data_IF_746164217891
#
_entry.id   IF_746164217891
#
_cell.length_a   1.000
_cell.length_b   1.000
_cell.length_c   1.000
_cell.angle_alpha   90.00
_cell.angle_beta   90.00
_cell.angle_gamma   90.00
#
_symmetry.space_group_name_H-M   'P 1'
#
loop_
_entity.id
_entity.type
_entity.pdbx_description
1 polymer ?
#
# COMPACT_ATOMS: atom_id res chain seq x y z
N UNK A 1 37.43 -39.42 1.56
CA UNK A 1 36.07 -38.58 1.87
C UNK A 1 35.21 -38.13 0.71
N UNK A 2 33.71 -39.08 0.64
CA UNK A 2 33.09 -38.51 -0.35
C UNK A 2 33.19 -36.69 -0.60
N UNK A 3 32.49 -36.21 -1.94
CA UNK A 3 33.47 -34.92 -2.29
C UNK A 3 31.48 -34.72 -2.44
N UNK A 4 31.53 -33.66 -1.22
CA UNK A 4 30.07 -32.63 -1.46
C UNK A 4 30.15 -31.70 -2.40
N UNK A 5 28.71 -31.82 -3.57
CA UNK A 5 28.88 -30.85 -4.61
C UNK A 5 27.25 -30.30 -3.76
N UNK A 6 27.38 -29.39 -3.35
CA UNK A 6 26.37 -28.20 -2.81
C UNK A 6 26.24 -26.77 -3.96
N UNK A 7 25.48 -26.41 -4.05
CA UNK A 7 24.69 -25.51 -5.49
C UNK A 7 24.20 -24.13 -4.27
N UNK A 8 23.15 -24.93 -3.63
CA UNK A 8 22.68 -23.70 -2.80
C UNK A 8 22.43 -24.46 -1.09
N UNK A 9 22.23 -23.34 0.04
CA UNK A 9 22.86 -23.45 1.53
C UNK A 9 21.93 -25.24 1.93
N UNK A 10 20.75 -25.04 1.31
CA UNK A 10 19.69 -26.23 1.81
C UNK A 10 20.45 -27.31 1.00
N UNK A 11 21.35 -27.91 0.50
CA UNK A 11 21.77 -28.98 0.21
C UNK A 11 23.17 -29.59 0.87
N UNK A 12 23.54 -28.03 1.69
CA UNK A 12 24.82 -28.50 2.51
C UNK A 12 24.55 -29.31 3.62
N UNK A 13 25.11 -30.86 4.02
CA UNK A 13 25.07 -31.49 4.80
C UNK A 13 25.80 -30.92 5.92
N UNK A 14 25.38 -30.87 7.54
CA UNK A 14 25.71 -30.34 8.66
C UNK A 14 26.43 -31.24 9.20
N UNK A 15 26.05 -32.41 8.86
CA UNK A 15 26.96 -33.53 9.59
C UNK A 15 28.29 -34.43 8.72
N UNK A 16 28.66 -33.65 7.80
CA UNK A 16 29.65 -33.44 6.95
C UNK A 16 30.81 -32.50 6.70
N UNK A 17 32.14 -32.79 6.70
CA UNK A 17 32.92 -34.36 6.21
C UNK A 17 32.94 -35.35 7.38
N UNK A 18 32.40 -37.00 7.54
CA UNK A 18 32.60 -37.97 8.15
C UNK A 18 34.16 -38.34 8.10
N UNK A 19 34.72 -38.17 9.33
CA UNK A 19 36.53 -38.40 9.11
C UNK A 19 36.93 -38.31 10.89
N UNK A 20 36.45 -39.20 12.01
CA UNK A 20 36.78 -39.46 12.99
C UNK A 20 38.31 -39.59 13.50
N UNK A 21 38.94 -39.76 12.21
CA UNK A 21 40.26 -40.58 12.18
C UNK A 21 41.13 -40.20 11.80
N UNK A 22 41.71 -38.53 11.57
CA UNK A 22 42.41 -38.01 11.28
C UNK A 22 42.57 -36.68 11.96
N UNK A 23 44.12 -36.18 12.28
CA UNK A 23 44.43 -35.40 13.28
C UNK A 23 44.17 -34.13 13.10
N UNK A 24 43.69 -33.29 11.73
CA UNK A 24 42.57 -32.40 11.53
C UNK A 24 40.87 -32.36 12.20
N UNK A 25 40.43 -33.52 13.52
CA UNK A 25 39.16 -33.61 13.41
C UNK A 25 39.04 -31.61 14.10
N UNK A 26 39.83 -30.82 14.68
CA UNK A 26 39.31 -29.43 14.72
C UNK A 26 38.44 -29.18 13.88
N UNK A 27 39.57 -29.28 12.42
CA UNK A 27 38.76 -28.06 11.40
C UNK A 27 37.55 -28.56 10.99
N UNK A 28 37.00 -30.13 10.71
CA UNK A 28 35.97 -30.84 10.25
C UNK A 28 34.85 -30.38 11.46
N UNK A 29 35.08 -30.08 12.89
CA UNK A 29 34.21 -29.69 13.50
C UNK A 29 33.82 -28.32 13.58
N UNK A 30 34.26 -27.46 12.88
CA UNK A 30 34.21 -26.17 12.61
C UNK A 30 33.53 -25.52 11.57
N UNK A 31 33.93 -26.55 10.66
CA UNK A 31 33.81 -26.55 9.24
C UNK A 31 31.74 -27.40 9.66
N UNK A 32 31.16 -28.61 10.07
CA UNK A 32 30.22 -28.87 10.43
C UNK A 32 29.54 -27.26 11.19
N UNK A 33 30.20 -26.70 12.14
CA UNK A 33 29.68 -25.75 12.65
C UNK A 33 28.92 -24.52 11.69
N UNK A 34 29.84 -24.29 10.94
CA UNK A 34 29.66 -22.78 9.74
C UNK A 34 28.09 -23.66 9.22
N UNK A 35 27.98 -24.69 8.49
CA UNK A 35 27.03 -24.97 7.66
C UNK A 35 25.86 -25.43 8.68
N UNK A 36 25.77 -25.33 9.43
CA UNK A 36 25.09 -25.51 10.96
C UNK A 36 23.94 -24.30 10.77
N UNK A 37 25.30 -23.11 11.18
CA UNK A 37 24.76 -21.99 11.40
C UNK A 37 24.30 -21.03 10.48
N UNK A 38 24.80 -21.69 8.96
CA UNK A 38 24.43 -21.02 7.69
C UNK A 38 23.08 -21.25 7.55
N UNK A 39 22.22 -22.87 7.67
CA UNK A 39 21.31 -23.28 7.40
C UNK A 39 20.23 -22.95 8.88
N UNK A 40 20.87 -22.65 9.84
CA UNK A 40 19.94 -21.98 10.70
C UNK A 40 19.51 -20.78 10.63
N UNK A 41 20.01 -19.66 9.88
CA UNK A 41 20.26 -18.51 9.75
C UNK A 41 19.49 -17.90 8.42
N UNK A 42 19.72 -19.20 7.61
CA UNK A 42 18.83 -18.91 6.08
C UNK A 42 17.90 -20.63 5.92
N UNK A 43 16.81 -20.57 6.93
CA UNK A 43 16.41 -21.89 6.67
C UNK A 43 15.37 -22.83 5.50
N UNK A 44 15.08 -21.21 4.75
CA UNK A 44 14.18 -21.78 3.19
C UNK A 44 15.02 -20.76 2.21
N UNK A 45 16.79 -21.00 2.38
CA UNK A 45 17.35 -20.57 1.17
C UNK A 45 17.69 -21.76 0.03
N UNK A 46 16.52 -21.65 -0.56
CA UNK A 46 16.73 -23.25 -1.89
C UNK A 46 17.64 -22.34 -3.12
N UNK A 47 17.79 -21.37 -3.23
CA UNK A 47 18.10 -20.39 -4.20
C UNK A 47 19.29 -19.54 -3.81
N UNK A 48 19.66 -19.41 -5.17
CA UNK A 48 20.37 -18.09 -4.56
C UNK A 48 19.69 -16.21 -4.26
N UNK A 49 20.41 -15.93 -3.32
CA UNK A 49 19.97 -14.79 -2.66
C UNK A 49 20.61 -13.50 -3.83
N UNK A 50 19.70 -12.52 -4.90
CA UNK A 50 20.14 -12.32 -5.73
C UNK A 50 19.94 -10.76 -5.70
N UNK A 51 19.02 -10.73 -4.13
CA UNK A 51 19.44 -8.69 -4.17
C UNK A 51 20.87 -8.44 -3.53
N UNK A 52 20.86 -7.41 -3.96
CA UNK A 52 22.31 -6.55 -3.51
C UNK A 52 22.28 -6.47 -1.92
N UNK A 53 23.42 -6.36 -1.81
CA UNK A 53 23.27 -6.16 -0.19
C UNK A 53 23.16 -4.29 -0.04
N UNK A 54 22.93 -4.02 -0.92
CA UNK A 54 22.23 -2.42 -0.15
C UNK A 54 20.95 -2.13 -0.63
N UNK A 55 20.30 -3.47 -1.32
CA UNK A 55 18.35 -3.51 -1.52
C UNK A 55 18.46 -4.34 -0.21
N UNK A 56 18.45 -5.59 0.22
CA UNK A 56 18.77 -6.13 1.39
C UNK A 56 18.31 -5.24 2.55
N UNK A 57 20.23 -4.73 3.23
CA UNK A 57 19.57 -3.56 4.05
C UNK A 57 18.93 -2.52 3.95
N UNK A 58 18.29 -2.15 2.91
CA UNK A 58 17.53 -1.19 2.74
C UNK A 58 15.76 -1.33 2.57
N UNK A 59 15.31 -2.61 3.29
CA UNK A 59 14.73 -3.26 3.18
C UNK A 59 13.43 -2.52 3.69
N UNK A 60 13.72 -2.13 5.08
CA UNK A 60 13.38 -0.88 6.10
C UNK A 60 13.27 0.50 5.23
N UNK A 61 13.99 1.00 4.40
CA UNK A 61 13.87 2.28 4.41
C UNK A 61 13.51 2.92 3.05
N UNK A 62 12.57 1.55 1.82
CA UNK A 62 12.02 1.77 1.03
C UNK A 62 10.31 1.71 1.44
N UNK A 63 10.03 1.05 2.51
CA UNK A 63 8.76 1.20 2.79
C UNK A 63 8.81 1.64 4.61
N UNK A 64 9.53 2.63 5.12
CA UNK A 64 10.08 3.13 6.25
C UNK A 64 8.27 3.58 6.64
N UNK A 65 7.75 3.10 7.91
CA UNK A 65 7.11 4.28 8.94
C UNK A 65 7.44 5.46 9.77
N UNK A 66 7.01 6.20 8.85
CA UNK A 66 6.86 7.47 9.56
C UNK A 66 6.63 7.62 11.08
N UNK A 67 6.80 7.42 12.46
CA UNK A 67 6.41 7.57 13.76
C UNK A 67 6.14 8.71 13.68
N UNK A 68 5.14 9.91 13.82
CA UNK A 68 4.71 10.96 13.61
C UNK A 68 4.13 11.29 15.04
N UNK A 69 4.20 10.62 16.27
CA UNK A 69 3.42 10.49 17.80
C UNK A 69 3.83 11.50 18.50
N UNK A 70 5.08 12.15 18.17
CA UNK A 70 5.37 12.96 18.99
C UNK A 70 5.35 14.59 18.72
N UNK A 71 4.64 14.68 17.34
CA UNK A 71 4.58 15.58 16.84
C UNK A 71 3.03 16.73 16.97
N UNK A 72 2.55 17.17 17.33
CA UNK A 72 1.71 17.40 17.55
C UNK A 72 0.29 17.95 16.24
N UNK A 73 -0.01 17.45 15.62
CA UNK A 73 -1.22 17.66 14.68
C UNK A 73 -0.39 16.81 13.36
N UNK A 74 0.57 15.87 13.79
CA UNK A 74 0.85 15.13 12.29
C UNK A 74 0.31 13.50 12.16
N UNK A 75 0.02 13.33 11.51
CA UNK A 75 -0.17 12.09 10.69
C UNK A 75 0.70 10.98 10.62
N UNK A 76 0.95 9.99 11.55
CA UNK A 76 1.78 8.74 11.03
C UNK A 76 1.50 7.72 10.10
N UNK A 77 2.79 7.77 8.71
CA UNK A 77 2.48 7.65 7.68
C UNK A 77 3.31 5.98 7.01
N UNK A 78 2.84 5.63 6.49
CA UNK A 78 3.95 4.35 5.32
C UNK A 78 4.29 5.68 3.83
N UNK A 79 5.65 5.39 4.16
CA UNK A 79 6.48 6.37 2.98
C UNK A 79 6.61 5.30 1.53
N UNK A 80 5.91 5.42 0.41
CA UNK A 80 7.13 4.68 -0.98
C UNK A 80 7.94 5.74 -1.20
N UNK A 81 9.17 5.32 -1.00
CA UNK A 81 10.24 6.29 -1.20
C UNK A 81 11.37 5.63 -2.91
N UNK A 82 11.14 6.31 -3.69
CA UNK A 82 11.67 5.61 -4.94
C UNK A 82 12.90 5.77 -4.71
N UNK A 83 14.09 4.81 -4.80
CA UNK A 83 15.59 4.34 -4.11
C UNK A 83 16.40 4.76 -5.26
N UNK A 84 15.87 5.95 -6.53
CA UNK A 84 16.84 6.66 -7.26
C UNK A 84 16.59 7.80 -7.10
N UNK A 85 16.05 8.43 -6.18
CA UNK A 85 15.64 10.07 -6.27
C UNK A 85 15.92 10.51 -4.78
N UNK A 86 17.29 10.79 -4.88
CA UNK A 86 18.05 11.42 -3.66
C UNK A 86 17.55 13.15 -3.67
N UNK A 87 17.36 13.53 -4.14
CA UNK A 87 16.94 15.43 -4.69
C UNK A 87 15.57 16.12 -4.65
N UNK A 88 14.43 14.93 -4.36
CA UNK A 88 13.29 15.19 -4.58
C UNK A 88 12.31 14.49 -3.76
N UNK A 89 11.48 15.38 -2.88
CA UNK A 89 10.65 14.67 -2.14
C UNK A 89 9.27 14.17 -2.47
N UNK A 90 9.37 13.61 -3.86
CA UNK A 90 8.20 12.79 -4.53
C UNK A 90 7.41 11.70 -4.07
N UNK A 91 7.70 11.87 -2.84
CA UNK A 91 6.63 10.73 -1.56
C UNK A 91 5.68 10.36 -1.82
N UNK A 92 4.97 9.45 -2.46
CA UNK A 92 3.58 9.10 -2.55
C UNK A 92 3.35 8.37 -0.66
N UNK A 93 2.50 9.20 0.45
CA UNK A 93 2.71 9.32 0.81
C UNK A 93 1.16 8.66 1.43
N UNK A 94 0.69 6.84 1.61
CA UNK A 94 -0.48 6.61 1.86
C UNK A 94 -0.66 6.75 3.67
N UNK A 95 -1.77 7.46 3.74
CA UNK A 95 -2.10 7.55 5.02
C UNK A 95 -3.01 6.97 5.45
N UNK A 96 -3.30 6.33 6.31
CA UNK A 96 -4.51 5.47 7.19
C UNK A 96 -5.70 6.40 7.85
N UNK A 97 -5.45 7.53 7.89
CA UNK A 97 -6.15 8.27 8.40
C UNK A 97 -6.65 9.89 7.85
N UNK A 98 -7.97 10.68 8.14
CA UNK A 98 -8.25 11.71 7.26
C UNK A 98 -7.24 12.75 7.93
N UNK A 99 -6.38 13.51 7.32
CA UNK A 99 -5.92 14.38 7.75
C UNK A 99 -6.68 15.53 8.28
N UNK A 100 -5.88 16.61 9.60
CA UNK A 100 -6.75 17.63 9.73
C UNK A 100 -6.29 18.95 8.77
N UNK A 101 -7.08 19.86 8.19
CA UNK A 101 -6.39 20.86 7.27
C UNK A 101 -4.80 21.36 7.66
N UNK A 102 -4.55 21.56 9.02
CA UNK A 102 -3.24 22.31 9.22
C UNK A 102 -2.25 20.98 8.94
N UNK A 103 -2.66 19.70 8.85
CA UNK A 103 -1.06 18.43 8.67
C UNK A 103 -1.59 18.23 7.41
N UNK A 104 -2.17 18.41 6.30
CA UNK A 104 -2.38 18.83 4.87
C UNK A 104 -1.31 19.54 4.31
N UNK A 105 -1.76 20.58 4.96
CA UNK A 105 -0.93 22.13 4.35
C UNK A 105 0.93 21.60 4.63
N UNK A 106 0.93 21.12 5.36
CA UNK A 106 2.56 21.00 5.76
C UNK A 106 3.16 19.41 5.04
N UNK A 107 2.29 18.71 4.29
CA UNK A 107 2.64 17.53 3.57
C UNK A 107 3.24 17.89 2.39
N UNK A 108 4.20 17.55 1.96
CA UNK A 108 4.92 18.12 -0.29
C UNK A 108 4.37 17.08 -0.69
N UNK A 109 3.87 15.84 -0.13
CA UNK A 109 3.47 14.89 -1.35
C UNK A 109 2.32 14.88 -1.77
N UNK A 110 1.83 13.90 -2.40
CA UNK A 110 0.20 13.32 -2.51
C UNK A 110 -0.31 12.49 -1.53
N UNK A 111 -1.31 13.14 -0.81
CA UNK A 111 -2.07 12.75 0.29
C UNK A 111 -3.20 11.91 -0.24
N UNK A 112 -2.93 10.77 -0.17
CA UNK A 112 -4.17 9.79 -1.12
C UNK A 112 -4.60 9.48 0.31
N UNK A 113 -5.35 9.32 0.91
CA UNK A 113 -6.58 8.97 2.03
C UNK A 113 -7.59 8.03 1.61
N UNK A 114 -8.02 7.65 2.25
CA UNK A 114 -9.40 6.64 1.81
C UNK A 114 -10.52 7.77 1.49
N UNK A 115 -10.40 8.86 2.80
CA UNK A 115 -11.80 9.59 2.36
C UNK A 115 -11.29 10.85 0.68
N UNK A 116 -10.39 11.13 0.63
CA UNK A 116 -9.86 11.49 -0.69
C UNK A 116 -10.34 10.68 -1.66
N UNK A 117 -9.57 9.33 -1.54
CA UNK A 117 -10.02 8.72 -2.68
C UNK A 117 -11.75 8.38 -3.19
N UNK A 118 -12.50 8.09 -1.93
CA UNK A 118 -13.77 8.08 -1.94
C UNK A 118 -14.22 9.19 -2.52
N UNK A 119 -14.25 10.32 -2.24
CA UNK A 119 -14.35 12.17 -2.68
C UNK A 119 -13.96 12.24 -4.33
N UNK A 120 -13.32 11.16 -4.74
CA UNK A 120 -12.88 11.19 -6.05
C UNK A 120 -14.32 10.86 -6.78
N UNK A 121 -13.91 9.52 -6.14
CA UNK A 121 -15.02 8.26 -6.52
C UNK A 121 -16.45 8.29 -6.55
N UNK A 122 -16.78 9.21 -5.34
CA UNK A 122 -18.09 9.53 -4.90
C UNK A 122 -17.99 11.26 -4.81
N UNK A 123 -18.13 12.04 -5.43
CA UNK A 123 -18.44 13.01 -5.32
C UNK A 123 -19.86 13.79 -4.26
N UNK A 124 -19.28 15.39 -3.78
CA UNK A 124 -21.25 15.38 -3.20
C UNK A 124 -22.18 15.81 -4.44
N UNK A 125 -23.32 14.71 -4.13
CA UNK A 125 -24.54 14.85 -5.12
C UNK A 125 -24.22 13.87 -6.19
N UNK A 126 -23.23 12.53 -5.98
CA UNK A 126 -23.22 11.57 -6.58
C UNK A 126 -24.38 10.74 -6.38
N UNK A 127 -25.43 10.14 -7.18
CA UNK A 127 -26.23 9.11 -6.54
C UNK A 127 -25.26 8.00 -6.67
N UNK A 128 -25.84 7.03 -5.46
CA UNK A 128 -25.87 5.53 -5.71
C UNK A 128 -27.14 4.97 -5.33
N UNK A 129 -26.83 3.68 -6.08
CA UNK A 129 -27.91 2.57 -5.84
C UNK A 129 -27.43 1.36 -5.79
N UNK A 130 -27.88 0.51 -4.54
CA UNK A 130 -27.79 -0.91 -4.23
C UNK A 130 -29.50 -1.37 -4.91
N UNK A 131 -29.32 -2.34 -5.14
CA UNK A 131 -30.53 -3.61 -5.02
C UNK A 131 -30.80 -4.36 -4.30
N UNK A 132 -29.60 -4.64 -3.61
CA UNK A 132 -30.07 -5.89 -2.51
C UNK A 132 -29.90 -5.36 -0.89
N UNK A 133 -29.12 -4.47 -0.89
CA UNK A 133 -29.08 -3.69 0.81
C UNK A 133 -29.87 -2.55 0.82
N UNK A 134 -29.97 -2.14 1.82
CA UNK A 134 -31.19 -1.08 2.28
C UNK A 134 -30.62 -0.06 3.06
N UNK A 135 -29.87 -0.48 3.99
CA UNK A 135 -29.33 0.48 5.14
C UNK A 135 -28.63 1.89 4.22
N UNK A 136 -27.92 2.45 5.39
CA UNK A 136 -27.69 4.00 4.58
C UNK A 136 -26.79 3.37 3.87
N UNK A 137 -25.72 4.34 2.85
CA UNK A 137 -24.80 3.71 2.45
C UNK A 137 -23.39 4.31 3.56
N UNK A 138 -23.15 5.03 4.03
CA UNK A 138 -22.12 5.15 5.09
C UNK A 138 -22.11 3.99 6.74
N UNK A 139 -23.46 3.15 6.51
CA UNK A 139 -23.08 1.81 6.88
C UNK A 139 -22.22 0.68 6.06
N UNK A 140 -22.52 0.94 4.84
CA UNK A 140 -22.09 -0.32 4.38
C UNK A 140 -20.51 0.15 3.60
N UNK A 141 -20.46 1.67 3.06
CA UNK A 141 -19.22 2.18 2.51
C UNK A 141 -18.22 2.93 3.35
N UNK A 142 -18.46 2.92 4.67
CA UNK A 142 -17.53 3.44 5.91
C UNK A 142 -17.33 4.82 5.71
N UNK A 143 -18.24 5.58 4.81
CA UNK A 143 -17.48 7.12 3.88
C UNK A 143 -18.75 8.02 4.20
N UNK A 144 -18.89 9.43 4.00
CA UNK A 144 -19.68 9.96 3.69
C UNK A 144 -21.11 10.08 4.42
N UNK A 145 -21.90 11.38 4.45
CA UNK A 145 -23.30 11.88 4.67
C UNK A 145 -24.06 11.69 2.98
N UNK A 146 -25.10 10.58 3.78
CA UNK A 146 -26.13 10.24 2.57
C UNK A 146 -27.44 10.39 3.01
N UNK A 147 -28.25 11.11 1.91
CA UNK A 147 -29.96 11.17 2.08
C UNK A 147 -30.21 10.45 0.99
N UNK A 148 -31.60 9.88 1.24
CA UNK A 148 -32.06 9.12 0.56
C UNK A 148 -32.86 9.89 -0.63
N UNK A 149 -32.57 9.29 -2.01
CA UNK A 149 -33.52 10.06 -3.10
C UNK A 149 -34.69 9.22 -3.75
N UNK A 150 -36.38 9.93 -3.76
CA UNK A 150 -36.86 8.67 -3.94
C UNK A 150 -37.56 9.41 -5.50
N UNK A 151 -37.73 8.95 -6.09
CA UNK A 151 -38.29 9.38 -7.39
C UNK A 151 -37.83 8.71 -8.53
N UNK A 152 -37.45 9.36 -10.37
CA UNK A 152 -37.36 8.82 -11.20
C UNK A 152 -35.64 9.65 -11.27
N UNK A 153 -34.46 9.21 -11.56
CA UNK A 153 -33.65 9.93 -11.65
C UNK A 153 -34.08 9.97 -13.91
N UNK A 154 -34.20 11.42 -13.76
CA UNK A 154 -34.01 11.84 -15.60
C UNK A 154 -33.13 12.81 -15.61
N UNK A 155 -32.52 12.74 -17.19
CA UNK A 155 -31.33 13.51 -17.20
C UNK A 155 -31.82 14.74 -17.46
N UNK A 156 -30.86 16.06 -16.90
CA UNK A 156 -31.40 17.70 -17.59
C UNK A 156 -30.58 17.36 -18.67
N UNK A 157 -31.12 18.03 -19.68
CA UNK A 157 -30.90 18.40 -21.17
C UNK A 157 -31.02 20.47 -21.36
N UNK A 158 -30.18 20.87 -21.93
CA UNK A 158 -30.50 22.19 -22.56
C UNK A 158 -30.82 22.04 -24.02
N UNK A 159 -31.88 21.78 -24.37
CA UNK A 159 -32.60 22.43 -25.77
C UNK A 159 -32.74 23.70 -26.09
N UNK A 160 -32.07 24.30 -27.46
CA UNK A 160 -32.36 25.41 -27.86
C UNK A 160 -33.30 25.08 -29.33
N UNK A 161 -34.30 25.65 -28.68
CA UNK A 161 -35.43 25.92 -30.15
C UNK A 161 -35.35 27.19 -30.44
N UNK A 162 -36.11 27.35 -31.62
CA UNK A 162 -35.86 28.73 -32.24
C UNK A 162 -36.53 29.91 -31.45
N UNK A 163 -37.15 30.26 -30.21
CA UNK A 163 -37.55 30.61 -29.15
C UNK A 163 -36.82 30.91 -28.05
N UNK A 164 -35.54 30.24 -28.15
CA UNK A 164 -33.99 30.45 -27.05
C UNK A 164 -34.04 29.17 -25.86
N UNK A 165 -33.03 29.46 -24.74
CA UNK A 165 -32.47 28.21 -24.36
C UNK A 165 -33.63 27.83 -23.44
N UNK A 166 -34.28 26.73 -23.44
CA UNK A 166 -35.04 26.26 -22.18
C UNK A 166 -34.47 25.58 -21.27
N UNK A 167 -34.58 25.62 -19.91
CA UNK A 167 -33.89 25.04 -18.69
C UNK A 167 -35.11 24.23 -18.40
N UNK A 168 -34.99 22.57 -18.84
CA UNK A 168 -35.89 21.55 -18.21
C UNK A 168 -35.82 21.01 -17.10
N UNK A 169 -36.08 21.48 -15.77
CA UNK A 169 -36.09 21.33 -14.35
C UNK A 169 -36.98 19.67 -13.93
N UNK A 170 -36.01 19.11 -12.57
CA UNK A 170 -37.45 18.10 -12.75
C UNK A 170 -39.13 18.40 -11.69
N UNK A 171 -38.94 19.78 -11.09
CA UNK A 171 -40.06 19.69 -10.52
C UNK A 171 -41.06 20.42 -11.28
N UNK A 172 -41.19 20.33 -12.71
CA UNK A 172 -41.97 21.00 -13.39
C UNK A 172 -42.86 22.57 -13.17
N UNK A 173 -41.96 23.33 -12.78
CA UNK A 173 -41.97 24.65 -12.73
C UNK A 173 -41.47 25.59 -14.17
N UNK A 174 -41.87 25.74 -14.92
CA UNK A 174 -41.57 26.46 -16.29
C UNK A 174 -41.58 28.22 -15.69
N UNK A 175 -40.52 28.74 -15.51
CA UNK A 175 -40.40 29.91 -15.63
C UNK A 175 -39.84 30.65 -17.01
N UNK A 176 -40.69 31.29 -17.84
CA UNK A 176 -40.05 32.11 -18.59
C UNK A 176 -39.85 33.56 -17.76
N UNK A 177 -38.37 33.34 -18.26
CA UNK A 177 -37.72 34.87 -17.95
C UNK A 177 -38.44 36.04 -18.55
#
# INVERSE_FOLDING_TARGET
MPLENATYINQLNPDWPIGKTDMVSNGDDQVRMLKSVLQNTLPNASGAITGTPEQINNITLNTPWQDNSGTAGALSYFELNDPTQTDEPTAAALAIATPATDQYNQTPGLVLTWQTLMDIIYPVGCPFMSATDNRNPADILGFGEWSPIVGMLAGIGQVTDAAGPWLISPLGRWLVT
#
